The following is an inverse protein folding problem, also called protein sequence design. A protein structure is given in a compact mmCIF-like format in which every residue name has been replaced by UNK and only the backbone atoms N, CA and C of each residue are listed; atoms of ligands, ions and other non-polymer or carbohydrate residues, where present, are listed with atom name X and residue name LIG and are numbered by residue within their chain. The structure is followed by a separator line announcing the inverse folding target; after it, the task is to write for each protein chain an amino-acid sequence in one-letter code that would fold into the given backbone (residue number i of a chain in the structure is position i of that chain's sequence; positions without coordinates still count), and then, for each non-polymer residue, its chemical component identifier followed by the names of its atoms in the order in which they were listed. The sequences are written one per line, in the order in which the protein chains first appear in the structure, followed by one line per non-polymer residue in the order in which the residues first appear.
data_IF_368382918315
#
_entry.id   IF_368382918315
#
_cell.length_a   1.000
_cell.length_b   1.000
_cell.length_c   1.000
_cell.angle_alpha   90.00
_cell.angle_beta   90.00
_cell.angle_gamma   90.00
#
_symmetry.space_group_name_H-M   'P 1'
#
loop_
_entity.id
_entity.type
_entity.pdbx_description
1 polymer ?
#
# COMPACT_ATOMS: atom_id res chain seq x y z
N UNK A 1 -8.89 -8.99 0.15
CA UNK A 1 -7.53 -9.02 0.42
C UNK A 1 -6.63 -8.66 -0.66
N UNK A 2 -5.63 -8.58 -0.81
CA UNK A 2 -4.35 -8.29 -1.26
C UNK A 2 -3.06 -9.12 -0.83
N UNK A 3 -2.93 -9.99 -1.67
CA UNK A 3 -1.33 -10.60 -1.62
C UNK A 3 0.08 -9.78 -2.78
N UNK A 4 1.55 -9.74 -1.80
CA UNK A 4 2.33 -9.21 -2.85
C UNK A 4 3.37 -10.53 -2.65
N UNK A 5 4.20 -9.83 -3.39
CA UNK A 5 4.85 -11.14 -4.22
C UNK A 5 6.32 -10.48 -4.31
N UNK A 6 7.35 -10.83 -4.39
CA UNK A 6 8.74 -10.86 -4.56
C UNK A 6 9.32 -10.49 -5.79
N UNK A 7 10.59 -9.61 -6.11
CA UNK A 7 11.04 -9.81 -7.59
C UNK A 7 10.74 -11.04 -8.03
N UNK A 8 10.87 -11.99 -7.75
CA UNK A 8 10.98 -13.64 -8.79
C UNK A 8 9.51 -13.93 -8.62
N UNK A 9 8.25 -13.53 -8.40
CA UNK A 9 7.11 -13.64 -8.44
C UNK A 9 6.83 -14.81 -7.28
N UNK A 10 7.63 -14.82 -6.36
CA UNK A 10 7.12 -16.02 -4.94
C UNK A 10 6.53 -15.39 -3.97
N UNK A 11 5.16 -15.83 -3.46
CA UNK A 11 4.26 -15.31 -2.53
C UNK A 11 5.78 -14.75 -1.12
N UNK A 12 5.14 -12.86 -0.63
CA UNK A 12 5.82 -12.34 0.07
C UNK A 12 5.07 -13.01 1.63
N UNK A 13 5.74 -13.61 2.24
CA UNK A 13 6.04 -14.50 3.37
C UNK A 13 5.76 -13.76 4.95
N UNK A 14 5.98 -12.44 4.93
CA UNK A 14 6.26 -11.43 5.59
C UNK A 14 5.74 -9.88 5.21
N UNK A 15 5.02 -8.98 5.94
CA UNK A 15 4.62 -7.64 5.94
C UNK A 15 5.33 -6.89 5.89
N UNK A 16 5.04 -5.60 5.82
CA UNK A 16 5.93 -4.05 6.00
C UNK A 16 5.94 -3.12 4.78
N UNK A 17 5.07 -3.95 3.79
CA UNK A 17 5.27 -3.45 2.50
C UNK A 17 4.15 -2.00 2.51
N UNK A 18 4.39 -1.02 1.99
CA UNK A 18 3.37 0.22 2.24
C UNK A 18 2.53 0.43 1.08
N UNK A 19 1.36 -0.18 0.90
CA UNK A 19 0.04 -0.41 0.43
C UNK A 19 -0.77 1.35 0.42
N UNK A 20 -1.22 1.43 -0.47
CA UNK A 20 -2.25 2.28 -0.53
C UNK A 20 -3.31 2.03 -1.55
N UNK A 21 -4.78 2.37 -1.30
CA UNK A 21 -6.19 2.11 -1.42
C UNK A 21 -6.87 3.71 -2.28
N UNK A 22 -7.03 3.83 -3.21
CA UNK A 22 -8.15 4.80 -3.14
C UNK A 22 -9.67 4.67 -4.08
N UNK A 23 -10.53 5.10 -3.51
CA UNK A 23 -11.95 4.79 -4.35
C UNK A 23 -12.15 6.07 -4.97
N UNK A 24 -12.38 6.36 -6.15
CA UNK A 24 -12.03 7.47 -7.12
C UNK A 24 -13.59 7.63 -7.79
N UNK A 25 -13.99 8.20 -8.10
CA UNK A 25 -15.34 8.73 -8.98
C UNK A 25 -14.50 9.66 -10.17
N UNK A 26 -14.18 9.10 -11.48
CA UNK A 26 -13.98 10.49 -11.87
C UNK A 26 -14.63 11.36 -12.94
N UNK A 27 -16.35 11.00 -13.09
CA UNK A 27 -17.67 11.76 -13.18
C UNK A 27 -17.71 13.11 -12.07
N UNK A 28 -17.02 13.16 -11.00
CA UNK A 28 -17.14 14.43 -9.81
C UNK A 28 -15.47 14.71 -9.77
N UNK A 29 -14.52 13.90 -10.16
CA UNK A 29 -13.33 14.35 -9.74
C UNK A 29 -12.75 13.93 -8.36
N UNK A 30 -13.43 13.04 -7.39
CA UNK A 30 -13.59 12.99 -6.37
C UNK A 30 -12.81 11.77 -6.05
N UNK A 31 -11.95 12.02 -5.01
CA UNK A 31 -11.10 10.75 -4.40
C UNK A 31 -11.17 10.06 -2.94
N UNK A 32 -11.48 9.14 -2.13
CA UNK A 32 -11.28 8.72 -0.70
C UNK A 32 -10.03 7.53 -0.31
N UNK A 33 -9.02 7.81 0.18
CA UNK A 33 -8.20 7.13 0.85
C UNK A 33 -8.88 5.74 1.33
N UNK A 34 -8.80 4.66 1.30
CA UNK A 34 -8.96 3.39 1.86
C UNK A 34 -7.73 3.40 3.26
N UNK A 35 -8.41 2.38 4.30
CA UNK A 35 -7.47 1.83 5.24
C UNK A 35 -6.88 0.82 4.62
N UNK A 36 -5.51 0.51 5.04
CA UNK A 36 -5.04 -0.78 4.70
C UNK A 36 -4.26 -1.56 6.19
N UNK A 37 -4.73 -2.97 6.52
CA UNK A 37 -4.49 -4.04 7.74
C UNK A 37 -3.59 -4.23 6.97
N UNK A 38 -2.38 -4.42 7.46
CA UNK A 38 -1.10 -5.36 6.86
C UNK A 38 -1.21 -6.68 8.29
N UNK A 39 -1.65 -7.65 7.96
CA UNK A 39 -1.64 -9.31 8.48
C UNK A 39 0.41 -9.63 9.04
N UNK A 40 0.94 -8.87 8.77
CA UNK A 40 2.28 -9.35 9.28
C UNK A 40 2.73 -10.69 8.20
N UNK A 41 2.04 -10.97 7.77
CA UNK A 41 2.31 -12.58 7.13
C UNK A 41 2.26 -12.51 5.54
N UNK A 42 2.45 -11.41 5.04
CA UNK A 42 2.54 -11.02 3.31
C UNK A 42 1.08 -10.94 2.65
N UNK A 43 0.07 -10.66 3.28
CA UNK A 43 -1.15 -10.49 3.24
C UNK A 43 -1.65 -9.13 3.70
N UNK A 44 -2.76 -8.36 3.00
CA UNK A 44 -3.38 -7.26 3.55
C UNK A 44 -4.49 -7.01 3.28
N UNK A 45 -5.24 -6.64 3.97
CA UNK A 45 -6.65 -6.21 3.73
C UNK A 45 -6.69 -4.91 3.97
N UNK A 46 -7.79 -4.92 2.15
CA UNK A 46 -7.97 -3.06 2.11
C UNK A 46 -9.31 -2.82 2.18
N UNK A 47 -10.09 -1.98 3.29
CA UNK A 47 -10.99 -1.16 3.41
C UNK A 47 -11.03 0.20 2.64
N UNK A 48 -12.32 0.46 2.05
CA UNK A 48 -12.53 1.48 1.80
C UNK A 48 -14.17 2.10 1.78
N UNK A 49 -14.69 3.19 2.37
CA UNK A 49 -16.05 3.25 2.03
C UNK A 49 -16.57 3.57 0.75
N UNK A 50 -17.61 3.25 0.26
CA UNK A 50 -18.41 3.08 -0.80
C UNK A 50 -19.06 4.68 -0.75
N UNK A 51 -18.37 6.02 -1.13
CA UNK A 51 -19.63 6.99 -0.33
C UNK A 51 -19.78 7.48 -1.67
N UNK A 52 -20.43 7.06 -2.42
CA UNK A 52 -21.23 7.24 -4.38
C UNK A 52 -21.63 6.43 -4.70
N UNK A 53 -22.98 7.08 -5.29
CA UNK A 53 -24.08 5.65 -5.72
C UNK A 53 -22.92 5.94 -7.30
N UNK A 54 -23.06 4.67 -8.32
CA UNK A 54 -22.79 5.10 -9.66
C UNK A 54 -21.29 3.60 -9.46
N UNK A 55 -20.65 4.43 -10.59
CA UNK A 55 -19.66 3.92 -10.96
C UNK A 55 -18.63 4.79 -10.15
N UNK A 56 -17.34 4.00 -9.79
CA UNK A 56 -16.85 3.98 -9.16
C UNK A 56 -15.46 3.40 -9.39
N UNK A 57 -13.71 3.75 -9.18
CA UNK A 57 -12.45 2.83 -9.80
C UNK A 57 -11.57 2.56 -8.64
N UNK A 58 -11.59 1.34 -8.16
CA UNK A 58 -10.57 1.15 -7.07
C UNK A 58 -9.49 0.77 -7.57
N UNK A 59 -8.60 2.09 -7.10
CA UNK A 59 -7.20 2.10 -7.03
C UNK A 59 -6.52 1.50 -5.86
N UNK A 60 -5.51 0.11 -6.14
CA UNK A 60 -4.20 -0.06 -5.04
C UNK A 60 -2.99 0.04 -6.05
N UNK A 61 -2.35 0.36 -5.04
CA UNK A 61 -0.81 0.37 -5.24
C UNK A 61 0.15 0.05 -4.41
N UNK A 62 1.33 -0.45 -4.24
CA UNK A 62 2.39 -1.02 -3.87
C UNK A 62 3.09 0.81 -3.43
N UNK A 63 3.16 1.75 -2.92
CA UNK A 63 3.97 2.59 -2.99
C UNK A 63 5.09 2.66 -2.47
N UNK A 64 5.60 1.82 -1.45
CA UNK A 64 6.88 1.04 -1.28
C UNK A 64 7.11 -0.37 -0.72
N UNK A 65 7.99 -0.89 -1.10
CA UNK A 65 8.22 -2.31 -0.99
C UNK A 65 9.17 -2.13 0.51
N UNK A 66 8.68 -3.06 1.63
CA UNK A 66 9.25 -2.92 2.92
C UNK A 66 11.29 -3.09 3.08
N UNK A 67 11.75 -3.30 1.76
CA UNK A 67 13.28 -3.12 1.49
C UNK A 67 13.28 -1.76 1.53
N UNK A 68 12.54 -1.32 0.67
CA UNK A 68 13.01 0.16 0.18
C UNK A 68 12.65 1.01 1.66
N UNK A 69 11.96 0.68 2.17
CA UNK A 69 11.35 1.75 3.76
C UNK A 69 12.57 1.01 4.47
N UNK A 70 13.24 0.17 4.62
CA UNK A 70 13.94 -0.85 4.98
C UNK A 70 15.72 -0.09 5.25
N UNK A 71 15.51 0.12 3.28
CA UNK A 71 17.02 0.70 3.41
C UNK A 71 17.03 2.03 3.72
N UNK A 72 15.63 3.08 3.64
CA UNK A 72 15.58 4.45 4.05
C UNK A 72 15.48 4.60 5.21
N UNK A 73 15.40 4.13 6.22
CA UNK A 73 15.60 3.92 7.50
C UNK A 73 17.15 3.87 8.21
N UNK A 74 17.73 2.64 7.38
CA UNK A 74 19.26 2.53 7.50
C UNK A 74 20.23 3.92 7.21
N UNK A 75 19.73 4.15 5.84
CA UNK A 75 20.51 5.51 5.11
C UNK A 75 19.90 6.43 6.13
N UNK A 76 19.05 7.39 6.80
CA UNK A 76 18.57 8.14 7.43
C UNK A 76 19.66 8.11 8.95
N UNK A 77 19.80 6.84 9.67
CA UNK A 77 20.64 6.43 10.36
C UNK A 77 22.35 7.10 10.61
N UNK A 78 22.85 6.22 8.89
CA UNK A 78 23.99 6.75 8.85
C UNK A 78 24.23 8.20 8.24
N UNK A 79 23.66 8.86 7.73
CA UNK A 79 23.92 10.19 7.52
C UNK A 79 23.47 11.28 8.92
N UNK A 80 23.67 10.38 9.85
CA UNK A 80 23.67 11.57 11.19
C UNK A 80 25.35 12.28 10.99
N UNK A 81 25.57 13.39 10.54
CA UNK A 81 26.30 14.20 10.26
C UNK A 81 27.53 14.36 11.62
N UNK A 82 28.20 14.13 12.33
CA UNK A 82 28.72 15.57 13.06
C UNK A 82 28.68 16.48 13.35
#
# INVERSE_FOLDING_TARGET
MITTHDNAGNLKTVGGDLLKIFLCNDSTGSAIQGMVIDHGNGTYTGEVEAAWSGMSKLIVSLAYPREAISAMYRLRKEVRFV
#
